data_IF_921092740684
#
_entry.id   IF_921092740684
#
_cell.length_a   1.000
_cell.length_b   1.000
_cell.length_c   1.000
_cell.angle_alpha   90.00
_cell.angle_beta   90.00
_cell.angle_gamma   90.00
#
_symmetry.space_group_name_H-M   'P 1'
#
loop_
_entity.id
_entity.type
_entity.pdbx_description
1 polymer ?
#
# COMPACT_ATOMS: atom_id res chain seq x y z
N UNK A 1 2.37 -12.47 2.27
CA UNK A 1 2.85 -11.27 1.19
C UNK A 1 4.54 -11.90 1.46
N UNK A 2 5.31 -11.03 0.67
CA UNK A 2 5.45 -11.00 -0.98
C UNK A 2 5.68 -12.50 -1.52
N UNK A 3 5.14 -13.00 -2.52
CA UNK A 3 6.16 -13.30 -3.23
C UNK A 3 6.09 -12.73 -4.79
N UNK A 4 6.91 -11.97 -5.44
CA UNK A 4 6.97 -11.26 -6.36
C UNK A 4 8.21 -11.32 -7.32
N UNK A 5 8.15 -12.08 -8.00
CA UNK A 5 7.97 -13.35 -8.27
C UNK A 5 8.80 -14.80 -7.97
N UNK A 6 9.66 -15.17 -7.26
CA UNK A 6 10.57 -15.69 -6.63
C UNK A 6 10.69 -16.75 -6.16
N UNK A 7 9.01 -17.34 -5.61
CA UNK A 7 8.77 -18.35 -5.39
C UNK A 7 8.55 -18.74 -3.90
N UNK A 8 8.38 -17.69 -3.01
CA UNK A 8 8.94 -17.44 -1.66
C UNK A 8 7.56 -16.76 -0.62
N UNK A 9 6.35 -16.99 -1.05
CA UNK A 9 5.17 -15.88 -0.37
C UNK A 9 5.72 -16.68 1.53
N UNK A 10 5.08 -15.51 2.28
CA UNK A 10 4.91 -15.38 3.69
C UNK A 10 3.60 -17.10 3.56
N UNK A 11 3.96 -17.97 4.84
CA UNK A 11 3.23 -18.79 5.01
C UNK A 11 1.49 -18.60 5.38
N UNK A 12 0.78 -18.97 4.97
CA UNK A 12 -0.31 -18.55 5.52
C UNK A 12 -0.81 -18.69 7.04
N UNK A 13 -0.26 -20.15 7.66
CA UNK A 13 -0.12 -20.18 8.86
C UNK A 13 0.27 -19.03 9.92
N UNK A 14 1.01 -17.80 9.30
CA UNK A 14 1.09 -17.35 10.36
C UNK A 14 -0.14 -16.09 10.55
N UNK A 15 -0.90 -16.27 9.89
CA UNK A 15 -2.08 -15.48 10.06
C UNK A 15 -3.43 -15.94 10.63
N UNK A 16 -4.24 -14.71 11.42
CA UNK A 16 -3.39 -13.71 11.99
C UNK A 16 -2.27 -14.24 12.95
N UNK A 17 -1.39 -12.72 12.89
CA UNK A 17 -0.25 -12.93 14.43
C UNK A 17 -0.51 -12.61 15.40
N UNK A 18 -1.42 -13.55 15.66
CA UNK A 18 -2.04 -13.63 17.75
C UNK A 18 -1.63 -13.99 18.22
N UNK A 19 -0.49 -14.67 17.91
CA UNK A 19 1.05 -15.43 18.95
C UNK A 19 2.45 -14.55 18.81
N UNK A 20 3.07 -14.59 20.01
CA UNK A 20 4.54 -14.36 19.73
C UNK A 20 5.33 -15.10 18.68
N UNK A 21 5.04 -16.29 18.66
CA UNK A 21 5.57 -17.16 17.44
C UNK A 21 5.46 -16.53 16.01
N UNK A 22 4.08 -16.53 15.89
CA UNK A 22 3.52 -16.06 14.59
C UNK A 22 4.20 -14.83 14.29
N UNK A 23 4.02 -13.80 15.16
CA UNK A 23 4.02 -12.07 15.25
C UNK A 23 6.06 -12.31 14.90
N UNK A 24 6.99 -13.21 15.49
CA UNK A 24 8.44 -12.73 15.35
C UNK A 24 8.64 -13.57 14.01
N UNK A 25 7.75 -14.74 13.06
CA UNK A 25 7.87 -15.17 12.29
C UNK A 25 7.67 -14.36 11.11
N UNK A 26 6.40 -13.36 11.19
CA UNK A 26 5.95 -12.67 10.08
C UNK A 26 7.06 -11.69 10.49
N UNK A 27 7.75 -10.78 11.08
CA UNK A 27 8.45 -10.09 11.50
C UNK A 27 10.05 -10.37 11.08
N UNK A 28 10.52 -11.25 11.43
CA UNK A 28 11.40 -11.92 10.51
C UNK A 28 11.23 -11.59 8.98
N UNK A 29 10.45 -12.32 8.68
CA UNK A 29 9.81 -12.68 7.10
C UNK A 29 9.90 -10.90 6.37
N UNK A 30 9.51 -10.05 6.91
CA UNK A 30 9.49 -8.50 6.97
C UNK A 30 10.78 -7.69 6.71
N UNK A 31 11.90 -8.56 7.62
CA UNK A 31 13.08 -8.17 7.73
C UNK A 31 13.99 -8.46 6.74
N UNK A 32 13.35 -10.00 5.60
CA UNK A 32 14.25 -10.80 5.50
C UNK A 32 13.90 -10.69 3.91
N UNK A 33 12.91 -11.81 3.70
CA UNK A 33 12.86 -11.97 2.30
C UNK A 33 12.01 -11.00 1.94
N UNK A 34 10.90 -10.04 2.50
CA UNK A 34 10.35 -8.73 2.27
C UNK A 34 10.65 -7.67 2.82
N UNK A 35 11.90 -7.78 2.72
CA UNK A 35 12.50 -6.52 2.97
C UNK A 35 12.04 -5.42 2.07
N UNK A 36 11.53 -4.24 2.20
CA UNK A 36 11.36 -3.06 1.19
C UNK A 36 11.77 -2.67 0.40
N UNK A 37 13.27 -2.45 0.53
CA UNK A 37 14.33 -1.88 -0.43
C UNK A 37 14.58 -2.94 -1.53
N UNK A 38 14.52 -4.34 -1.19
CA UNK A 38 14.50 -5.63 -2.73
C UNK A 38 13.43 -5.20 -3.57
N UNK A 39 12.20 -4.87 -2.95
CA UNK A 39 11.24 -4.61 -3.88
C UNK A 39 11.05 -3.20 -4.67
N UNK A 40 11.40 -2.23 -3.93
CA UNK A 40 11.53 -1.21 -4.31
C UNK A 40 12.37 -1.05 -5.69
N UNK A 41 13.20 -1.53 -5.19
CA UNK A 41 14.83 -1.74 -6.32
C UNK A 41 13.25 -2.65 -7.93
N UNK A 42 13.07 -3.61 -7.53
CA UNK A 42 12.20 -4.88 -8.65
C UNK A 42 11.00 -3.49 -9.29
N UNK A 43 10.46 -2.64 -8.58
CA UNK A 43 9.49 -2.26 -9.03
C UNK A 43 9.82 -1.15 -9.64
N UNK A 44 11.25 -0.43 -9.59
CA UNK A 44 12.41 0.30 -10.83
C UNK A 44 12.48 -0.65 -12.01
N UNK A 45 12.89 -2.01 -11.50
CA UNK A 45 13.23 -2.45 -13.07
C UNK A 45 11.76 -2.92 -14.01
N UNK A 46 10.87 -3.46 -13.57
CA UNK A 46 9.56 -3.40 -14.38
C UNK A 46 8.86 -2.42 -14.92
N UNK A 47 9.14 -1.14 -13.83
CA UNK A 47 8.81 -0.18 -14.73
C UNK A 47 9.68 1.18 -15.96
N UNK A 48 10.95 0.46 -15.82
CA UNK A 48 11.55 0.11 -16.94
C UNK A 48 11.12 -0.08 -17.92
N UNK A 49 10.65 -2.03 -18.21
CA UNK A 49 10.75 -2.62 -18.80
C UNK A 49 9.22 -2.01 -19.32
N UNK A 50 8.20 -1.67 -18.69
CA UNK A 50 6.37 -1.27 -18.96
C UNK A 50 6.43 -0.16 -19.70
N UNK A 51 7.45 0.82 -19.65
CA UNK A 51 7.63 2.16 -20.32
C UNK A 51 8.23 1.95 -21.90
N UNK A 52 9.49 0.68 -22.02
CA UNK A 52 10.18 0.69 -23.02
C UNK A 52 9.26 -0.54 -23.72
N UNK A 53 8.25 -0.99 -23.25
CA UNK A 53 7.05 -2.29 -23.76
C UNK A 53 6.09 -1.22 -24.43
N UNK A 54 5.45 -0.15 -23.67
CA UNK A 54 4.47 0.72 -23.86
C UNK A 54 5.03 2.00 -23.98
N UNK A 55 5.62 2.55 -25.21
CA UNK A 55 5.93 3.88 -25.09
C UNK A 55 4.92 4.61 -25.75
N UNK A 56 3.52 4.45 -25.94
CA UNK A 56 2.63 5.50 -25.69
C UNK A 56 2.12 5.61 -24.51
N UNK A 57 2.08 4.96 -23.36
CA UNK A 57 1.91 4.96 -22.00
C UNK A 57 2.68 5.86 -21.28
N UNK A 58 1.92 7.55 -20.92
CA UNK A 58 2.45 8.30 -21.05
C UNK A 58 2.92 8.62 -18.74
N UNK A 59 1.60 8.33 -18.38
CA UNK A 59 1.55 8.40 -16.97
C UNK A 59 1.27 6.84 -16.44
N UNK A 60 1.41 6.67 -15.17
CA UNK A 60 1.70 5.68 -14.52
C UNK A 60 1.07 5.87 -12.93
N UNK A 61 0.05 4.96 -12.52
CA UNK A 61 -0.53 5.17 -11.05
C UNK A 61 0.30 4.00 -10.20
N UNK A 62 -0.01 3.92 -9.25
CA UNK A 62 0.89 2.76 -8.42
C UNK A 62 -0.43 2.77 -7.81
N UNK A 63 -1.15 1.53 -6.86
CA UNK A 63 -1.73 1.16 -5.90
C UNK A 63 -1.36 -0.35 -4.76
N UNK A 64 -1.11 0.09 -3.69
CA UNK A 64 -0.18 -0.67 -2.93
C UNK A 64 -1.09 -1.19 -1.55
N UNK A 65 -1.24 -2.55 -1.09
CA UNK A 65 -2.34 -3.35 -0.58
C UNK A 65 -1.48 -3.61 0.93
N UNK A 66 -1.62 -3.42 2.35
CA UNK A 66 -1.43 -4.00 3.09
C UNK A 66 0.58 -3.28 3.28
N UNK A 67 1.30 -4.60 3.46
CA UNK A 67 2.63 -4.19 2.60
C UNK A 67 3.08 -3.42 1.69
N UNK A 68 2.52 -3.72 0.94
CA UNK A 68 2.32 -2.96 -0.31
C UNK A 68 2.13 -0.96 -0.17
N UNK A 69 1.65 -1.04 0.98
CA UNK A 69 1.51 0.14 1.46
C UNK A 69 2.69 1.07 1.92
N UNK A 70 3.67 0.32 2.39
CA UNK A 70 5.25 0.64 2.73
C UNK A 70 5.64 0.63 1.41
N UNK A 71 5.93 -0.27 0.55
CA UNK A 71 6.67 0.18 -1.12
C UNK A 71 5.64 1.45 -1.79
N UNK A 72 4.54 1.74 -1.82
CA UNK A 72 4.13 2.65 -2.63
C UNK A 72 4.84 4.10 -2.02
N UNK A 73 4.68 3.86 -0.65
CA UNK A 73 5.60 4.94 0.22
C UNK A 73 7.18 5.86 -0.54
N UNK A 74 7.73 4.68 -0.64
CA UNK A 74 9.11 4.34 -1.02
C UNK A 74 9.11 4.87 -2.51
N UNK A 75 8.57 4.12 -3.34
CA UNK A 75 8.12 4.05 -4.70
C UNK A 75 7.94 5.31 -5.53
N UNK A 76 6.94 6.56 -4.31
CA UNK A 76 6.34 7.43 -4.81
C UNK A 76 7.12 8.86 -4.34
N UNK A 77 8.44 9.19 -3.88
CA UNK A 77 9.64 9.81 -3.75
C UNK A 77 9.99 10.70 -5.07
N UNK A 78 11.74 11.17 -4.56
CA UNK A 78 11.71 12.08 -6.11
C UNK A 78 12.68 11.10 -6.57
N UNK A 79 12.36 11.37 -8.21
CA UNK A 79 12.30 10.21 -9.29
C UNK A 79 11.74 9.63 -9.33
N UNK A 80 10.48 9.24 -8.99
CA UNK A 80 9.57 8.32 -9.18
C UNK A 80 9.14 8.53 -10.59
N UNK A 81 8.43 7.27 -10.87
CA UNK A 81 8.22 6.68 -12.24
C UNK A 81 6.27 7.29 -12.39
N UNK A 82 6.02 7.36 -11.43
CA UNK A 82 4.48 7.28 -11.35
C UNK A 82 4.59 8.77 -11.33
N UNK A 83 2.60 9.05 -11.23
CA UNK A 83 2.27 10.67 -11.38
C UNK A 83 1.21 10.32 -10.13
N UNK A 84 0.74 9.08 -9.45
CA UNK A 84 -0.16 9.23 -8.40
C UNK A 84 -0.19 8.08 -7.95
N UNK A 85 -0.11 7.61 -6.45
CA UNK A 85 0.02 6.93 -5.62
C UNK A 85 -1.33 6.44 -4.63
N UNK A 86 -1.57 5.46 -4.08
CA UNK A 86 -2.37 5.05 -3.10
C UNK A 86 -2.54 3.75 -2.36
N UNK A 87 -2.62 3.75 -1.12
CA UNK A 87 -2.19 3.10 0.12
C UNK A 87 -3.23 2.46 0.49
N UNK A 88 -3.87 1.15 0.88
CA UNK A 88 -4.96 0.30 0.86
C UNK A 88 -4.79 -0.60 2.31
N UNK A 89 -5.19 -0.22 3.23
CA UNK A 89 -4.65 -0.61 4.50
C UNK A 89 -3.71 -0.80 4.96
N UNK A 90 -2.81 0.29 5.12
CA UNK A 90 -1.23 0.45 4.95
C UNK A 90 -0.35 -0.36 6.17
N UNK A 91 0.43 -1.37 5.73
CA UNK A 91 1.15 -1.92 6.75
C UNK A 91 2.51 -0.86 6.49
N UNK A 92 3.12 -0.92 8.15
CA UNK A 92 4.60 -0.39 7.94
C UNK A 92 4.71 1.31 7.83
N UNK A 93 3.57 1.83 8.11
CA UNK A 93 3.34 3.61 8.27
C UNK A 93 4.31 3.92 8.88
N UNK A 94 5.42 4.77 8.37
CA UNK A 94 6.62 5.63 8.90
C UNK A 94 6.49 6.93 8.37
N UNK A 95 5.46 7.62 9.90
CA UNK A 95 6.11 9.50 9.01
C UNK A 95 7.13 10.05 8.52
N UNK A 96 8.03 9.51 8.35
CA UNK A 96 9.27 9.65 7.92
C UNK A 96 9.95 9.28 6.76
N UNK A 97 8.54 8.64 5.98
CA UNK A 97 8.53 8.59 4.72
C UNK A 97 7.73 10.20 4.19
N UNK A 98 6.96 9.88 4.38
CA UNK A 98 6.18 11.46 4.28
C UNK A 98 6.76 12.68 3.56
N UNK A 99 7.51 13.52 4.11
CA UNK A 99 8.28 14.65 3.79
C UNK A 99 8.98 14.20 2.40
N UNK A 100 9.50 12.68 1.73
CA UNK A 100 10.27 12.45 0.80
C UNK A 100 9.24 12.37 -0.38
N UNK A 101 8.46 12.26 -0.21
CA UNK A 101 7.04 11.52 -1.50
C UNK A 101 6.68 12.86 -1.65
N UNK A 102 6.89 13.04 -3.29
CA UNK A 102 6.47 14.55 -4.03
C UNK A 102 5.38 14.25 -5.36
N UNK A 103 4.69 12.85 -5.21
CA UNK A 103 3.17 12.77 -5.70
C UNK A 103 2.25 12.70 -4.78
N UNK A 104 0.87 13.14 -5.90
CA UNK A 104 -0.07 12.98 -4.95
C UNK A 104 -0.39 11.48 -4.32
N UNK A 105 -0.72 11.40 -3.23
CA UNK A 105 -1.20 10.50 -2.08
C UNK A 105 -2.67 10.13 -1.80
N UNK A 106 -3.00 8.99 -1.91
CA UNK A 106 -4.55 8.19 -0.90
C UNK A 106 -4.34 7.61 -0.30
N UNK A 107 -4.15 7.55 0.84
CA UNK A 107 -4.28 6.35 2.10
C UNK A 107 -5.67 6.06 2.65
N UNK A 108 -6.15 4.72 2.77
CA UNK A 108 -7.47 4.67 3.63
C UNK A 108 -6.80 3.67 4.76
N UNK A 109 -6.41 3.75 5.66
CA UNK A 109 -6.34 2.83 6.71
C UNK A 109 -7.79 2.38 7.00
N UNK A 110 -7.50 1.08 7.50
CA UNK A 110 -8.69 0.29 8.67
C UNK A 110 -8.42 0.51 9.79
N UNK A 111 -9.06 -0.27 10.33
CA UNK A 111 -9.28 -0.29 12.39
C UNK A 111 -7.63 -0.83 12.68
N UNK A 112 -7.04 -1.85 11.91
CA UNK A 112 -5.75 -2.32 12.40
C UNK A 112 -4.53 -1.34 12.38
N UNK A 113 -4.35 -0.19 11.80
CA UNK A 113 -3.31 0.50 11.54
C UNK A 113 -3.59 1.15 12.63
N UNK A 114 -2.18 1.57 13.28
CA UNK A 114 -1.37 2.39 14.44
C UNK A 114 -1.89 4.20 14.07
N UNK A 115 -2.87 4.98 14.47
CA UNK A 115 -3.36 5.73 14.19
C UNK A 115 -2.66 6.97 14.17
N UNK A 116 -1.45 7.11 15.91
CA UNK A 116 -0.42 7.69 15.91
C UNK A 116 0.39 8.02 14.68
N UNK A 117 0.82 6.52 13.98
CA UNK A 117 1.85 7.04 12.50
C UNK A 117 1.14 7.37 11.47
N UNK A 118 -0.07 7.20 11.53
CA UNK A 118 -0.98 7.96 10.02
C UNK A 118 -1.15 9.02 10.18
N UNK A 119 -1.92 9.63 11.28
CA UNK A 119 -1.79 11.61 11.74
C UNK A 119 -0.15 12.05 11.63
N UNK A 120 0.45 11.28 12.21
CA UNK A 120 1.91 11.92 12.48
C UNK A 120 1.91 11.74 10.66
N UNK A 121 2.39 11.12 9.43
CA UNK A 121 2.82 10.87 8.38
C UNK A 121 1.81 11.78 7.85
N UNK A 122 0.31 12.43 8.22
CA UNK A 122 -0.41 13.10 7.21
C UNK A 122 -0.14 14.72 7.34
N UNK A 123 0.58 14.35 8.80
CA UNK A 123 1.13 16.02 9.28
C UNK A 123 1.93 16.40 8.52
N UNK A 124 2.81 15.56 7.81
CA UNK A 124 4.06 15.98 7.33
C UNK A 124 4.24 15.60 5.67
N UNK A 125 3.10 14.83 5.35
CA UNK A 125 2.54 15.22 3.65
C UNK A 125 2.42 16.25 3.08
N UNK A 126 3.06 16.88 2.21
CA UNK A 126 2.95 18.09 1.51
C UNK A 126 2.32 18.17 0.32
N UNK A 127 2.17 16.66 -0.57
CA UNK A 127 1.59 17.30 -1.41
C UNK A 127 0.26 16.79 -1.63
N UNK A 128 -0.63 16.93 -2.49
CA UNK A 128 -2.47 16.69 -2.51
C UNK A 128 -2.32 14.88 -1.99
N UNK A 129 -3.64 15.04 -1.32
CA UNK A 129 -3.75 13.91 -0.31
C UNK A 129 -5.26 13.77 -0.22
N UNK A 130 -5.40 12.44 0.38
CA UNK A 130 -6.79 11.85 0.11
C UNK A 130 -6.62 10.62 1.52
N UNK A 131 -6.67 11.25 2.74
CA UNK A 131 -6.72 10.12 3.94
C UNK A 131 -8.08 10.14 4.37
N UNK A 132 -8.86 8.54 3.89
CA UNK A 132 -9.93 8.46 4.85
C UNK A 132 -10.02 7.26 5.49
N UNK A 133 -9.93 7.15 6.88
CA UNK A 133 -10.53 6.07 7.55
C UNK A 133 -11.89 5.40 7.23
N UNK A 134 -11.94 3.96 7.22
CA UNK A 134 -12.22 2.35 7.48
C UNK A 134 -12.52 1.91 9.10
N UNK A 135 -12.93 2.84 10.12
CA UNK A 135 -12.15 2.71 11.79
C UNK A 135 -13.11 1.02 11.82
N UNK A 136 -14.46 0.96 11.07
CA UNK A 136 -15.53 -0.29 11.12
C UNK A 136 -14.79 -1.61 10.05
N UNK A 137 -13.87 -0.92 9.42
CA UNK A 137 -12.97 -2.59 8.64
C UNK A 137 -12.34 -2.90 9.59
N UNK A 138 -11.81 -4.16 8.70
CA UNK A 138 -10.17 -5.23 9.28
C UNK A 138 -9.59 -5.10 8.31
N UNK A 139 -8.12 -5.14 8.25
CA UNK A 139 -7.35 -4.65 7.59
C UNK A 139 -7.06 -5.96 6.69
N UNK A 140 -6.98 -5.35 5.13
CA UNK A 140 -7.14 -6.86 3.84
C UNK A 140 -8.42 -6.30 3.68
N UNK A 141 -9.62 -5.52 4.23
CA UNK A 141 -11.04 -5.80 3.78
C UNK A 141 -11.19 -4.96 1.91
N UNK A 142 -10.06 -4.08 1.55
CA UNK A 142 -10.25 -3.95 0.07
C UNK A 142 -9.29 -4.91 -0.49
N UNK A 143 -9.32 -6.21 -0.25
CA UNK A 143 -8.35 -7.13 -0.90
C UNK A 143 -9.42 -8.43 -0.77
N UNK A 144 -8.15 -9.61 -0.63
CA UNK A 144 -8.18 -10.61 -0.32
C UNK A 144 -9.59 -11.59 1.00
N UNK A 145 -9.68 -10.46 2.26
CA UNK A 145 -10.36 -10.45 3.26
C UNK A 145 -11.43 -9.55 3.32
N UNK A 146 -12.43 -9.01 2.53
CA UNK A 146 -13.34 -8.48 2.75
C UNK A 146 -14.26 -9.49 2.36
N UNK A 147 -15.27 -9.49 3.38
CA UNK A 147 -16.31 -10.46 3.13
C UNK A 147 -17.52 -9.82 2.24
N UNK A 148 -17.60 -9.90 1.19
CA UNK A 148 -18.62 -9.55 0.40
C UNK A 148 -19.98 -9.76 0.65
N UNK A 149 -19.82 -11.12 1.25
CA UNK A 149 -21.98 -11.04 1.88
C UNK A 149 -22.18 -10.49 2.89
N UNK A 150 -21.28 -9.69 3.52
CA UNK A 150 -22.02 -8.66 4.75
C UNK A 150 -21.56 -7.15 3.76
N UNK A 151 -22.63 -6.98 4.09
CA UNK A 151 -23.67 -5.66 3.27
C UNK A 151 -22.64 -4.32 3.95
N UNK A 152 -22.01 -4.31 5.44
CA UNK A 152 -21.57 -3.40 5.53
C UNK A 152 -19.73 -3.24 4.61
N UNK A 153 -19.29 -4.62 4.94
CA UNK A 153 -18.01 -4.62 4.12
C UNK A 153 -18.02 -4.47 2.73
N UNK A 154 -19.38 -4.98 1.89
CA UNK A 154 -19.53 -4.47 0.60
C UNK A 154 -19.39 -3.26 -0.03
N UNK A 155 -20.37 -2.55 1.25
CA UNK A 155 -20.71 -0.45 1.17
C UNK A 155 -19.56 -0.36 1.27
N UNK A 156 -18.36 -0.93 2.04
CA UNK A 156 -17.00 -0.14 2.03
C UNK A 156 -16.33 -0.46 1.22
N UNK A 157 -15.91 -1.74 1.11
CA UNK A 157 -15.53 -2.05 -0.12
C UNK A 157 -15.65 -1.27 -1.55
N UNK A 158 -17.11 -1.13 -2.03
CA UNK A 158 -17.21 -0.56 -3.10
C UNK A 158 -16.88 1.11 -3.01
N UNK A 159 -17.10 1.45 -1.99
CA UNK A 159 -16.86 3.03 -0.97
C UNK A 159 -14.84 3.29 -1.58
N UNK A 160 -14.30 2.50 -1.26
CA UNK A 160 -12.85 2.75 -1.09
C UNK A 160 -12.43 2.27 -2.24
N UNK A 161 -12.92 1.49 -3.55
CA UNK A 161 -12.93 1.61 -4.69
C UNK A 161 -12.90 2.87 -5.67
N UNK A 162 -14.27 3.02 -5.40
CA UNK A 162 -14.66 4.34 -5.85
C UNK A 162 -13.84 5.43 -5.45
N UNK A 163 -13.60 5.56 -4.35
CA UNK A 163 -12.14 6.70 -3.93
C UNK A 163 -11.04 6.43 -4.60
N UNK A 164 -10.58 5.24 -4.83
CA UNK A 164 -9.01 5.07 -5.67
C UNK A 164 -9.21 5.58 -7.23
N UNK A 165 -10.75 4.96 -7.40
CA UNK A 165 -11.12 5.77 -9.11
C UNK A 165 -10.77 7.56 -9.30
N UNK A 166 -11.62 8.07 -8.00
CA UNK A 166 -12.01 9.39 -8.72
C UNK A 166 -10.50 9.55 -8.10
N UNK A 167 -9.71 9.16 -7.04
CA UNK A 167 -8.57 9.79 -6.54
C UNK A 167 -7.51 10.01 -8.33
N UNK A 168 -6.98 8.28 -8.77
CA UNK A 168 -6.38 8.52 -9.84
C UNK A 168 -7.12 9.37 -11.07
N UNK A 169 -8.65 9.58 -11.52
CA UNK A 169 -9.28 10.11 -12.32
C UNK A 169 -8.68 11.27 -12.49
N UNK A 170 -8.49 11.95 -11.15
CA UNK A 170 -8.05 13.43 -10.47
C UNK A 170 -6.48 13.66 -10.98
N UNK A 171 -5.48 12.57 -10.79
CA UNK A 171 -4.33 12.89 -11.09
C UNK A 171 -3.71 12.35 -11.45
N UNK A 172 -4.31 11.16 -12.71
CA UNK A 172 -3.67 10.57 -13.56
C UNK A 172 -4.29 11.14 -14.94
#
# INVERSE_FOLDING_TARGET
>A
MPDFFEGKPADISWYPPDTDEKGQKLGEFFKTTAAPPKTVEKVKSVMDELKSSNPNIKEWGVVGYCWGGKIVNLVSQSGTPFKAAAACHPAMVDPNDAPKVTIPMCMLPSKGEDKSAVDEYESKLTVPKHIEWYNDQEHGFLAARGDLEDEKVKAAYEKGYQTLLNFFHKHL
#
